data_IF_666692609652
#
_entry.id   IF_666692609652
#
_cell.length_a   1.000
_cell.length_b   1.000
_cell.length_c   1.000
_cell.angle_alpha   90.00
_cell.angle_beta   90.00
_cell.angle_gamma   90.00
#
_symmetry.space_group_name_H-M   'P 1'
#
loop_
_entity.id
_entity.type
_entity.pdbx_description
1 polymer ?
#
# COMPACT_ATOMS: atom_id res chain seq x y z
N UNK A 1 14.69 -15.55 7.57
CA UNK A 1 14.86 -14.35 7.33
C UNK A 1 13.31 -13.90 8.59
N UNK A 2 14.45 -13.45 9.60
CA UNK A 2 13.04 -12.35 10.68
C UNK A 2 12.76 -11.41 9.70
N UNK A 3 11.38 -11.32 9.34
CA UNK A 3 10.69 -10.18 9.15
C UNK A 3 10.51 -8.74 10.13
N UNK A 4 10.87 -7.60 9.87
CA UNK A 4 10.97 -6.33 10.92
C UNK A 4 9.92 -5.45 10.47
N UNK A 5 9.33 -4.83 11.74
CA UNK A 5 8.33 -4.30 11.65
C UNK A 5 8.31 -3.37 10.83
N UNK A 6 7.34 -2.89 9.66
CA UNK A 6 7.66 -1.68 8.83
C UNK A 6 6.40 -1.07 8.17
N UNK A 7 6.43 0.35 8.22
CA UNK A 7 4.79 0.81 7.38
C UNK A 7 5.31 0.78 6.08
N UNK A 8 3.72 0.12 5.46
CA UNK A 8 3.24 0.12 4.32
C UNK A 8 3.37 1.86 3.36
N UNK A 9 4.07 2.81 3.19
CA UNK A 9 3.78 3.92 2.49
C UNK A 9 3.51 3.81 1.40
N UNK A 10 4.03 3.15 0.79
CA UNK A 10 3.62 2.56 -0.95
C UNK A 10 1.55 2.47 -0.92
N UNK A 11 1.59 1.20 -0.41
CA UNK A 11 0.10 1.30 -0.02
C UNK A 11 -1.02 2.29 0.35
N UNK A 12 -0.25 3.14 1.42
CA UNK A 12 -1.10 4.53 1.37
C UNK A 12 -0.92 5.46 0.71
N UNK A 13 0.00 5.47 -0.16
CA UNK A 13 0.00 6.73 -1.24
C UNK A 13 -0.94 6.06 -2.42
N UNK A 14 -1.15 4.71 -2.43
CA UNK A 14 -1.79 4.07 -3.52
C UNK A 14 -3.58 4.51 -3.08
N UNK A 15 -4.03 4.37 -1.48
CA UNK A 15 -5.19 4.28 -1.65
C UNK A 15 -5.61 5.75 -1.11
N UNK A 16 -4.73 6.70 -0.99
CA UNK A 16 -4.86 8.02 -0.84
C UNK A 16 -5.16 8.71 -2.56
N UNK A 17 -3.85 8.36 -3.54
CA UNK A 17 -4.11 8.37 -4.98
C UNK A 17 -5.58 7.90 -5.57
N UNK A 18 -5.98 7.07 -5.09
CA UNK A 18 -7.26 6.29 -5.57
C UNK A 18 -8.74 7.62 -5.41
N UNK A 19 -8.51 7.87 -3.97
CA UNK A 19 -9.64 8.46 -3.34
C UNK A 19 -9.40 9.84 -3.86
N UNK A 20 -8.25 10.55 -4.18
CA UNK A 20 -7.85 12.48 -4.42
C UNK A 20 -7.97 12.34 -5.76
N UNK A 21 -7.17 11.39 -6.35
CA UNK A 21 -6.81 11.20 -8.42
C UNK A 21 -7.65 10.57 -8.88
N UNK A 22 -8.01 9.93 -8.68
CA UNK A 22 -9.30 8.49 -9.40
C UNK A 22 -8.10 7.40 -10.33
N UNK A 23 -8.75 6.60 -10.32
CA UNK A 23 -8.26 4.99 -10.68
C UNK A 23 -6.90 5.42 -11.38
N UNK A 24 -6.61 6.14 -12.50
CA UNK A 24 -5.71 5.76 -13.38
C UNK A 24 -4.61 6.58 -12.87
N UNK A 25 -4.28 7.65 -12.31
CA UNK A 25 -3.15 8.03 -11.36
C UNK A 25 -2.67 7.02 -10.34
N UNK A 26 -3.90 6.65 -9.24
CA UNK A 26 -3.10 5.54 -8.38
C UNK A 26 -2.79 4.03 -9.17
N UNK A 27 -3.64 3.74 -10.59
CA UNK A 27 -2.51 2.67 -11.01
C UNK A 27 -1.59 2.65 -11.74
N UNK A 28 -1.14 4.00 -12.56
CA UNK A 28 0.09 4.13 -12.79
C UNK A 28 0.68 4.18 -11.45
N UNK A 29 0.90 4.92 -10.31
CA UNK A 29 1.89 4.97 -9.65
C UNK A 29 1.88 3.46 -9.24
N UNK A 30 0.80 2.61 -8.54
CA UNK A 30 0.86 1.30 -8.57
C UNK A 30 1.72 0.66 -9.12
N UNK A 31 1.88 0.13 -10.58
CA UNK A 31 2.71 -0.13 -11.76
C UNK A 31 4.09 0.33 -11.54
N UNK A 32 4.25 1.67 -11.79
CA UNK A 32 5.91 2.27 -11.40
C UNK A 32 6.17 2.17 -10.21
N UNK A 33 5.50 2.35 -9.08
CA UNK A 33 6.24 2.14 -7.76
C UNK A 33 6.50 0.44 -7.59
N UNK A 34 5.67 -0.80 -8.18
CA UNK A 34 6.06 -2.08 -7.87
C UNK A 34 7.43 -2.14 -9.15
N UNK A 35 7.42 -1.54 -10.45
CA UNK A 35 8.51 -1.65 -11.42
C UNK A 35 9.82 -1.07 -10.81
N UNK A 36 10.39 0.13 -10.03
CA UNK A 36 11.11 0.47 -9.16
C UNK A 36 11.38 -0.51 -8.29
N UNK A 37 10.39 -0.79 -7.57
CA UNK A 37 10.91 -1.74 -6.13
C UNK A 37 11.35 -3.52 -6.76
N UNK A 38 10.88 -3.06 -8.25
CA UNK A 38 11.38 -4.64 -8.79
C UNK A 38 12.92 -4.69 -9.36
N UNK A 39 13.61 -3.35 -9.85
CA UNK A 39 14.76 -2.75 -10.25
C UNK A 39 15.47 -2.66 -9.42
N UNK A 40 15.05 -2.46 -8.04
CA UNK A 40 16.04 -1.82 -6.58
C UNK A 40 16.05 -2.87 -5.86
N UNK A 41 15.26 -3.81 -5.83
CA UNK A 41 15.31 -4.75 -5.03
C UNK A 41 16.41 -6.10 -5.21
N UNK A 42 16.88 -6.51 -6.37
CA UNK A 42 17.08 -7.47 -6.46
C UNK A 42 16.73 -8.61 -6.31
N UNK A 43 15.31 -8.74 -6.49
CA UNK A 43 14.69 -9.96 -6.22
C UNK A 43 14.05 -10.53 -7.64
N UNK A 44 12.84 -10.81 -7.77
CA UNK A 44 12.41 -11.31 -8.65
C UNK A 44 11.45 -10.58 -9.48
N UNK A 45 12.16 -9.90 -10.25
CA UNK A 45 11.97 -9.02 -11.35
C UNK A 45 9.89 -9.37 -11.47
N UNK A 46 9.14 -8.55 -11.44
CA UNK A 46 7.91 -8.12 -11.58
C UNK A 46 7.29 -8.36 -10.65
N UNK A 47 7.46 -9.01 -9.31
CA UNK A 47 6.85 -9.52 -8.24
C UNK A 47 5.71 -8.39 -7.58
N UNK A 48 6.98 -7.46 -7.30
CA UNK A 48 6.23 -6.40 -6.85
C UNK A 48 5.56 -5.33 -7.55
N UNK A 49 5.64 -5.42 -8.69
CA UNK A 49 4.65 -4.73 -9.70
C UNK A 49 3.56 -5.63 -9.51
N UNK A 50 3.76 -6.97 -9.83
CA UNK A 50 2.09 -7.99 -9.64
C UNK A 50 1.65 -7.33 -8.64
N UNK A 51 2.13 -7.30 -7.52
CA UNK A 51 1.46 -7.51 -5.69
C UNK A 51 0.80 -6.12 -5.35
N UNK A 52 1.61 -4.80 -6.42
CA UNK A 52 0.84 -3.40 -5.50
C UNK A 52 -0.50 -2.95 -6.79
N UNK A 53 -0.30 -3.94 -8.15
CA UNK A 53 -1.19 -4.17 -9.56
C UNK A 53 -2.77 -4.83 -8.67
N UNK A 54 -2.24 -6.18 -8.07
CA UNK A 54 -3.43 -7.27 -7.42
C UNK A 54 -4.30 -6.28 -6.18
N UNK A 55 -2.95 -5.24 -5.32
CA UNK A 55 -3.64 -4.67 -4.12
C UNK A 55 -4.55 -3.21 -5.05
N UNK A 56 -4.45 -2.76 -5.87
CA UNK A 56 -5.06 -1.67 -6.23
C UNK A 56 -6.13 -2.27 -7.14
N UNK A 57 -6.06 -3.61 -7.46
CA UNK A 57 -7.03 -3.89 -7.90
C UNK A 57 -8.25 -4.17 -7.01
N UNK A 58 -7.97 -4.72 -5.79
CA UNK A 58 -8.59 -5.30 -4.96
C UNK A 58 -9.26 -4.05 -3.93
N UNK A 59 -8.44 -2.60 -3.87
CA UNK A 59 -8.84 -1.89 -3.05
C UNK A 59 -10.03 -1.34 -4.22
N UNK A 60 -9.55 -1.50 -5.18
CA UNK A 60 -10.88 -0.18 -6.53
C UNK A 60 -12.11 -1.24 -6.42
N UNK A 61 -11.98 -2.55 -6.19
CA UNK A 61 -12.89 -3.27 -5.94
C UNK A 61 -14.01 -3.01 -4.52
N UNK A 62 -12.65 -2.79 -3.31
CA UNK A 62 -13.34 -2.85 -2.05
C UNK A 62 -14.08 -1.31 -1.71
N UNK A 63 -13.73 -0.41 -2.79
CA UNK A 63 -13.93 1.44 -2.35
C UNK A 63 -15.19 1.82 -2.62
N UNK A 64 -15.64 0.87 -3.61
CA UNK A 64 -17.20 0.89 -3.78
C UNK A 64 -17.90 0.59 -2.50
N UNK A 65 -17.77 -0.55 -1.75
CA UNK A 65 -18.35 -0.73 -0.32
C UNK A 65 -17.89 -0.39 0.87
N UNK A 66 -16.73 0.35 1.27
CA UNK A 66 -16.01 0.60 2.12
C UNK A 66 -15.78 2.33 2.06
N UNK A 67 -16.83 3.17 3.07
CA UNK A 67 -16.56 4.73 2.97
C UNK A 67 -15.24 4.60 3.50
N UNK A 68 -14.09 5.37 2.19
CA UNK A 68 -13.15 5.72 2.07
C UNK A 68 -12.62 7.06 2.69
N UNK A 69 -13.75 8.03 2.72
CA UNK A 69 -13.79 9.30 3.39
C UNK A 69 -13.38 9.14 4.89
N UNK A 70 -14.05 8.11 5.57
CA UNK A 70 -13.81 8.04 6.69
C UNK A 70 -12.70 7.83 7.12
N UNK A 71 -12.43 7.84 8.76
CA UNK A 71 -11.36 7.99 9.29
C UNK A 71 -11.11 6.01 9.30
N UNK A 72 -12.47 6.22 9.89
CA UNK A 72 -12.67 4.21 10.40
C UNK A 72 -12.56 3.67 8.92
N UNK A 73 -13.11 4.02 7.65
CA UNK A 73 -12.84 3.09 6.38
C UNK A 73 -11.41 3.23 5.92
N UNK A 74 -10.54 4.20 6.05
CA UNK A 74 -9.04 4.28 5.69
C UNK A 74 -8.16 3.39 6.55
N UNK A 75 -8.26 3.50 7.81
CA UNK A 75 -7.73 2.59 8.51
C UNK A 75 -8.12 1.25 8.71
N UNK A 76 -9.54 0.75 8.18
CA UNK A 76 -9.36 -0.55 7.77
C UNK A 76 -8.85 -0.95 6.43
N UNK A 77 -9.11 -0.02 5.53
CA UNK A 77 -9.15 -0.62 4.21
C UNK A 77 -7.69 -0.88 4.06
N UNK A 78 -6.92 0.03 4.19
CA UNK A 78 -5.22 0.11 4.60
C UNK A 78 -4.72 -1.41 5.53
N UNK A 79 -5.28 -1.37 6.44
CA UNK A 79 -4.99 -2.23 7.56
C UNK A 79 -4.90 -3.75 6.59
N UNK A 80 -6.26 -3.89 5.77
CA UNK A 80 -6.52 -5.18 5.19
C UNK A 80 -5.84 -4.84 3.62
N UNK A 81 -5.30 -4.07 3.33
CA UNK A 81 -4.89 -3.78 2.17
C UNK A 81 -2.95 -4.59 2.39
N UNK A 82 -2.24 -3.76 3.73
CA UNK A 82 -0.81 -4.08 3.64
C UNK A 82 -1.02 -5.62 3.92
N UNK A 83 -1.96 -6.75 5.40
CA UNK A 83 -2.48 -7.89 5.58
C UNK A 83 -2.25 -8.67 3.99
N UNK A 84 -3.08 -8.13 3.08
CA UNK A 84 -3.23 -8.57 1.72
C UNK A 84 -1.92 -8.85 0.49
N UNK A 85 -1.20 -7.75 0.95
CA UNK A 85 -0.12 -7.86 0.21
C UNK A 85 0.79 -8.76 0.84
N UNK A 86 0.81 -8.72 2.41
CA UNK A 86 1.95 -9.73 3.02
C UNK A 86 2.29 -11.41 2.57
N UNK A 87 0.12 -11.43 2.71
CA UNK A 87 0.29 -12.89 2.42
C UNK A 87 0.14 -13.33 1.04
N UNK A 88 0.11 -12.35 -0.16
CA UNK A 88 0.49 -12.69 -1.40
C UNK A 88 2.04 -13.09 -1.53
N UNK A 89 2.67 -11.69 -1.24
CA UNK A 89 3.91 -11.77 -1.17
C UNK A 89 4.96 -12.85 -0.52
N UNK A 90 4.13 -13.92 0.98
CA UNK A 90 4.81 -14.79 0.70
C UNK A 90 3.93 -16.19 0.00
N UNK A 91 2.76 -16.22 -0.10
CA UNK A 91 2.46 -17.15 -1.45
C UNK A 91 3.10 -17.35 -2.80
N UNK A 92 3.93 -16.20 -2.70
CA UNK A 92 4.52 -15.80 -4.41
C UNK A 92 5.87 -16.17 -4.43
N UNK A 93 6.50 -16.19 -2.77
CA UNK A 93 7.53 -16.87 -2.52
C UNK A 93 7.61 -18.07 -2.68
N UNK A 94 6.50 -18.22 -1.76
CA UNK A 94 6.81 -20.23 -1.63
C UNK A 94 6.31 -21.10 -2.77
N UNK A 95 5.25 -20.21 -3.82
CA UNK A 95 5.15 -20.47 -5.48
C UNK A 95 6.70 -20.92 -6.23
N UNK A 96 7.32 -20.00 -5.81
CA UNK A 96 8.86 -19.72 -6.82
C UNK A 96 9.74 -20.32 -5.69
N UNK A 97 9.40 -21.50 -4.85
CA UNK A 97 10.85 -22.17 -3.91
C UNK A 97 11.78 -20.87 -3.46
N UNK A 98 11.02 -20.24 -3.00
CA UNK A 98 12.06 -19.71 -2.30
C UNK A 98 11.82 -19.60 -0.51
N UNK A 99 12.57 -20.87 -0.10
CA UNK A 99 12.60 -21.40 1.49
C UNK A 99 12.24 -20.39 2.42
N UNK A 100 11.01 -19.72 2.79
CA UNK A 100 10.57 -19.13 3.65
C UNK A 100 9.90 -19.78 5.08
N UNK A 101 10.65 -19.90 5.96
CA UNK A 101 9.78 -19.79 7.24
C UNK A 101 8.73 -19.11 7.96
N UNK A 102 7.72 -19.14 7.60
CA UNK A 102 6.75 -18.73 8.52
C UNK A 102 6.27 -18.71 9.78
N UNK A 103 7.95 -18.20 10.94
CA UNK A 103 7.70 -18.52 12.41
C UNK A 103 6.65 -17.46 13.13
N UNK A 104 6.10 -17.35 14.17
CA UNK A 104 5.02 -17.13 15.03
C UNK A 104 5.91 -15.57 15.40
N UNK A 105 7.00 -15.50 15.39
CA UNK A 105 7.17 -13.40 15.47
C UNK A 105 7.30 -12.83 14.06
N UNK A 106 7.50 -13.66 12.89
CA UNK A 106 7.45 -12.89 11.63
C UNK A 106 5.45 -12.62 11.47
N UNK A 107 4.73 -13.72 11.81
CA UNK A 107 3.52 -13.38 11.47
C UNK A 107 2.96 -12.01 12.46
N UNK A 108 3.38 -12.05 13.70
CA UNK A 108 2.94 -10.65 14.08
C UNK A 108 3.60 -9.63 14.08
N UNK A 109 4.99 -9.51 13.15
CA UNK A 109 5.25 -8.65 12.19
C UNK A 109 4.69 -8.29 11.59
N UNK A 110 4.15 -8.87 10.62
CA UNK A 110 3.16 -8.79 9.74
C UNK A 110 2.01 -8.04 9.96
N UNK A 111 1.29 -8.58 11.24
CA UNK A 111 0.05 -7.89 11.46
C UNK A 111 -0.06 -6.62 12.45
N UNK A 112 1.28 -6.26 13.40
CA UNK A 112 1.70 -5.20 13.85
C UNK A 112 1.82 -4.29 12.44
N UNK A 113 2.28 -4.76 11.49
CA UNK A 113 2.99 -3.84 10.42
C UNK A 113 1.92 -2.85 9.85
N UNK A 114 0.49 -4.26 9.43
CA UNK A 114 -0.67 -4.20 9.03
C UNK A 114 -1.46 -2.70 9.95
N UNK A 115 -1.93 -2.92 11.12
CA UNK A 115 -2.38 -2.43 12.03
C UNK A 115 -1.82 -1.09 12.13
N UNK A 116 -0.48 -0.65 11.87
CA UNK A 116 0.25 0.81 12.52
C UNK A 116 0.20 1.04 11.01
N UNK A 117 0.05 0.37 9.89
CA UNK A 117 0.25 1.41 8.62
C UNK A 117 -1.32 1.93 8.28
N UNK A 118 -2.60 1.07 9.22
CA UNK A 118 -3.60 1.64 8.89
C UNK A 118 -4.14 2.87 9.75
N UNK A 119 -3.26 2.74 11.36
CA UNK A 119 -3.30 3.63 12.18
C UNK A 119 -3.09 5.20 11.66
N UNK A 120 -1.66 5.00 10.78
CA UNK A 120 -0.77 6.40 10.87
C UNK A 120 -1.27 6.60 9.49
N UNK A 121 -2.31 5.84 9.03
CA UNK A 121 -3.18 6.40 7.62
C UNK A 121 -3.30 7.99 7.20
N UNK A 122 -4.65 8.27 8.20
CA UNK A 122 -5.07 9.13 8.46
C UNK A 122 -4.69 10.25 8.69
N UNK A 123 -3.54 10.31 9.67
CA UNK A 123 -2.55 11.50 9.48
C UNK A 123 -1.60 12.13 8.42
N UNK A 124 -1.15 10.50 7.87
CA UNK A 124 -0.58 11.28 6.21
C UNK A 124 -1.67 11.29 5.43
N UNK A 125 -2.69 10.96 5.49
CA UNK A 125 -3.86 11.76 4.17
C UNK A 125 -4.41 13.35 4.70
N UNK A 126 -4.01 13.64 6.00
CA UNK A 126 -4.21 15.07 6.71
C UNK A 126 -3.10 15.88 6.16
N UNK A 127 -1.74 15.23 5.97
CA UNK A 127 -0.89 16.23 5.98
C UNK A 127 -0.52 16.19 4.38
N UNK A 128 -1.06 15.14 3.51
CA UNK A 128 -0.50 15.14 2.01
C UNK A 128 -2.04 16.35 1.58
N UNK A 129 -3.04 16.12 2.38
CA UNK A 129 -4.16 17.25 1.84
C UNK A 129 -3.63 18.76 2.25
N UNK A 130 -3.17 18.86 3.17
CA UNK A 130 -2.16 19.78 3.60
C UNK A 130 -1.50 20.27 2.69
N UNK A 131 -0.40 19.68 1.81
CA UNK A 131 0.48 19.49 0.74
C UNK A 131 0.16 19.91 -0.46
N UNK A 132 -0.98 19.42 -0.68
CA UNK A 132 -1.57 19.72 -1.82
C UNK A 132 -2.47 20.47 -2.01
N UNK A 133 -2.87 21.49 -0.98
CA UNK A 133 -3.20 22.51 -0.78
C UNK A 133 -2.53 24.22 -0.98
N UNK A 134 -1.38 23.64 -0.65
CA UNK A 134 -0.08 24.35 -0.55
C UNK A 134 0.26 24.47 -1.95
N UNK A 135 0.72 23.74 -2.65
CA UNK A 135 0.94 23.45 -4.17
C UNK A 135 -0.40 24.03 -5.01
N UNK A 136 -1.69 23.66 -4.34
CA UNK A 136 -2.74 24.24 -5.60
C UNK A 136 -2.79 25.78 -5.29
N UNK A 137 -2.71 26.33 -3.60
CA UNK A 137 -2.43 27.90 -3.41
C UNK A 137 -1.28 28.81 -4.26
N UNK A 138 -0.36 27.89 -4.36
CA UNK A 138 1.05 28.74 -4.94
C UNK A 138 0.55 28.77 -6.83
N UNK A 139 -0.14 28.25 -7.14
CA UNK A 139 -0.57 28.27 -8.87
C UNK A 139 -1.94 29.33 -9.05
N UNK A 140 -2.15 29.40 -8.13
CA UNK A 140 -3.44 30.59 -8.09
C UNK A 140 -3.27 32.04 -8.36
N UNK A 141 -1.86 32.20 -8.08
CA UNK A 141 -1.17 33.77 -7.93
C UNK A 141 -0.71 33.84 -8.91
N UNK A 142 -0.88 33.01 -10.28
CA UNK A 142 0.03 33.29 -11.67
C UNK A 142 -1.18 33.57 -12.74
#
# INVERSE_FOLDING_TARGET
>A
MFKFFNVDLVIIFIVYLLISYGEIGAGIFAFGQGLLIDIFSGGLLGLFTLLYLIIFLGMKLGSSSFNLTSVRGQIFIISLAVLLKEILFVTFLHLFDLKISLSYPTFLAIVSSALCSGLIAPFLFHLFNHFTRLFKGAYAED
#
